data_IF_902361598857
#
_entry.id   IF_902361598857
#
_cell.length_a   1.000
_cell.length_b   1.000
_cell.length_c   1.000
_cell.angle_alpha   90.00
_cell.angle_beta   90.00
_cell.angle_gamma   90.00
#
_symmetry.space_group_name_H-M   'P 1'
#
loop_
_entity.id
_entity.type
_entity.pdbx_description
1 polymer ?
#
# COMPACT_ATOMS: atom_id res chain seq x y z
N UNK A 1 59.11 82.90 30.31
CA UNK A 1 57.78 83.25 30.10
C UNK A 1 57.87 82.88 28.67
N UNK A 2 56.61 82.37 28.25
CA UNK A 2 56.00 81.83 26.89
C UNK A 2 55.12 80.51 27.20
N UNK A 3 53.89 80.16 27.36
CA UNK A 3 53.05 79.75 26.63
C UNK A 3 52.95 79.35 25.13
N UNK A 4 52.81 78.08 24.50
CA UNK A 4 51.76 77.17 24.35
C UNK A 4 51.89 75.41 23.65
N UNK A 5 51.12 75.20 23.40
CA UNK A 5 50.56 74.09 23.93
C UNK A 5 50.43 72.16 23.82
N UNK A 6 50.03 71.67 24.42
CA UNK A 6 50.30 70.00 24.56
C UNK A 6 49.87 69.13 22.94
N UNK A 7 50.25 68.00 22.76
CA UNK A 7 49.81 66.84 22.36
C UNK A 7 50.90 65.09 23.22
N UNK A 8 50.42 64.50 23.66
CA UNK A 8 50.62 63.36 24.56
C UNK A 8 51.31 62.68 23.75
N UNK A 9 52.32 61.75 25.18
CA UNK A 9 53.31 60.93 24.93
C UNK A 9 52.52 59.44 25.59
N UNK A 10 52.81 58.34 24.89
CA UNK A 10 53.13 56.86 25.31
C UNK A 10 54.02 56.10 24.64
N UNK A 11 54.54 54.60 25.01
CA UNK A 11 56.01 54.18 24.32
C UNK A 11 55.44 52.64 23.74
N UNK A 12 55.91 51.96 23.39
CA UNK A 12 55.45 50.59 22.93
C UNK A 12 55.40 49.57 23.76
N UNK A 13 54.17 48.64 23.58
CA UNK A 13 54.29 47.22 24.37
C UNK A 13 54.02 46.21 23.40
N UNK A 14 54.56 45.28 23.57
CA UNK A 14 54.79 43.59 23.54
C UNK A 14 53.60 43.01 22.42
N UNK A 15 53.91 42.11 21.89
CA UNK A 15 52.97 41.26 21.00
C UNK A 15 52.61 40.23 22.11
N UNK A 16 50.90 39.19 21.99
CA UNK A 16 50.66 38.69 22.86
C UNK A 16 50.94 37.14 21.86
N UNK A 17 51.68 36.50 22.69
CA UNK A 17 52.07 34.89 23.30
C UNK A 17 50.48 34.68 23.58
N UNK A 18 49.74 34.12 23.61
CA UNK A 18 49.68 32.23 24.02
C UNK A 18 48.91 31.73 23.68
N UNK A 19 48.45 30.35 23.00
CA UNK A 19 47.92 29.45 23.64
C UNK A 19 48.16 27.55 22.64
N UNK A 20 48.47 27.00 22.86
CA UNK A 20 48.55 25.67 22.20
C UNK A 20 47.71 24.60 22.02
N UNK A 21 47.70 23.74 21.58
CA UNK A 21 47.17 22.47 20.88
C UNK A 21 46.27 21.44 21.73
N UNK A 22 46.16 20.46 21.41
CA UNK A 22 46.54 19.50 20.05
C UNK A 22 45.03 19.05 18.87
N UNK A 23 45.99 18.72 17.55
CA UNK A 23 45.54 17.91 16.74
C UNK A 23 44.44 16.98 16.66
N UNK A 24 43.83 16.73 15.36
CA UNK A 24 43.56 15.59 14.49
C UNK A 24 43.48 16.29 13.13
N UNK A 25 43.96 14.45 12.02
CA UNK A 25 44.68 15.10 11.20
C UNK A 25 43.45 15.26 9.88
N UNK A 26 43.71 16.37 8.94
CA UNK A 26 42.46 16.08 7.79
C UNK A 26 43.17 15.20 6.94
N UNK A 27 42.16 14.00 6.54
CA UNK A 27 42.10 13.48 5.11
C UNK A 27 40.49 13.78 4.61
N UNK A 28 40.11 13.30 3.40
CA UNK A 28 40.71 13.61 2.15
C UNK A 28 39.61 14.18 1.05
N UNK A 29 39.89 14.71 -0.12
CA UNK A 29 39.22 15.49 -1.21
C UNK A 29 38.98 13.73 -1.64
N UNK A 30 37.62 12.97 -1.13
CA UNK A 30 36.87 12.29 -2.23
C UNK A 30 35.63 13.12 -2.71
N UNK A 31 36.24 13.24 -4.13
CA UNK A 31 34.89 13.45 -4.41
C UNK A 31 33.67 12.42 -4.74
N UNK A 32 32.85 12.58 -3.58
CA UNK A 32 31.49 11.59 -3.58
C UNK A 32 30.38 12.64 -4.27
N UNK A 33 30.08 11.99 -5.93
CA UNK A 33 29.34 11.83 -7.03
C UNK A 33 27.74 12.44 -6.04
N UNK A 34 27.72 13.21 -5.91
CA UNK A 34 25.98 14.07 -5.50
C UNK A 34 25.29 12.94 -7.14
N UNK A 35 24.84 11.69 -6.38
CA UNK A 35 23.86 11.27 -7.00
C UNK A 35 22.60 11.47 -6.22
N UNK A 36 21.93 12.75 -6.67
CA UNK A 36 20.76 13.15 -6.55
C UNK A 36 19.92 12.23 -7.45
N UNK A 37 19.72 11.09 -6.62
CA UNK A 37 18.59 10.19 -6.94
C UNK A 37 17.20 10.95 -6.85
N UNK A 38 16.48 11.76 -8.04
CA UNK A 38 15.40 12.27 -8.35
C UNK A 38 14.56 10.84 -8.60
N UNK A 39 14.88 10.18 -7.47
CA UNK A 39 13.86 8.96 -7.44
C UNK A 39 12.06 9.86 -7.33
N UNK A 40 11.50 9.55 -8.25
CA UNK A 40 9.98 10.09 -8.73
C UNK A 40 8.94 9.05 -7.37
N UNK A 41 8.89 9.93 -6.13
CA UNK A 41 9.29 9.94 -5.07
C UNK A 41 7.41 10.06 -4.77
N UNK A 42 6.91 10.70 -5.48
CA UNK A 42 5.42 11.00 -6.09
C UNK A 42 4.61 9.96 -6.08
N UNK A 43 5.07 9.03 -7.35
CA UNK A 43 3.93 8.22 -8.00
C UNK A 43 4.50 6.41 -7.01
N UNK A 44 5.39 6.39 -6.29
CA UNK A 44 5.68 5.05 -5.45
C UNK A 44 4.32 5.13 -4.03
N UNK A 45 4.24 4.09 -4.26
CA UNK A 45 2.85 3.78 -3.18
C UNK A 45 3.68 3.47 -1.67
N UNK A 46 4.92 2.99 -1.79
CA UNK A 46 5.24 2.57 -0.85
C UNK A 46 5.53 0.65 -0.88
N UNK A 47 6.41 0.50 0.30
CA UNK A 47 6.51 -1.00 -0.21
C UNK A 47 6.40 -1.56 1.23
N UNK A 48 5.75 -2.99 1.34
CA UNK A 48 5.34 -3.49 2.86
C UNK A 48 6.49 -4.84 2.65
N UNK A 49 6.72 -5.13 4.06
CA UNK A 49 7.31 -6.02 4.79
C UNK A 49 6.67 -6.85 5.42
N UNK A 50 6.80 -7.95 4.95
CA UNK A 50 5.94 -8.86 6.16
C UNK A 50 6.30 -10.72 5.57
N UNK A 51 5.83 -11.48 6.65
CA UNK A 51 5.53 -12.89 6.48
C UNK A 51 4.63 -13.84 6.69
N UNK A 52 4.64 -15.10 6.08
CA UNK A 52 3.82 -15.84 6.15
C UNK A 52 3.98 -17.26 6.57
N UNK A 53 3.56 -18.39 7.71
CA UNK A 53 3.68 -19.75 7.89
C UNK A 53 2.71 -20.20 8.17
N UNK A 54 2.62 -21.21 7.36
CA UNK A 54 1.02 -22.18 7.54
C UNK A 54 1.62 -23.18 8.15
N UNK A 55 1.29 -23.34 9.56
CA UNK A 55 0.98 -24.65 10.22
C UNK A 55 0.43 -25.66 9.99
N UNK A 56 0.34 -27.14 9.22
CA UNK A 56 -0.31 -27.78 8.81
C UNK A 56 -1.31 -28.47 9.85
N UNK A 57 -0.24 -29.17 11.23
CA UNK A 57 -1.09 -29.57 12.36
C UNK A 57 -2.11 -28.86 12.89
N UNK A 58 -2.02 -27.28 13.01
CA UNK A 58 -2.63 -26.67 13.52
C UNK A 58 -3.64 -25.91 12.82
N UNK A 59 -3.78 -26.08 11.10
CA UNK A 59 -4.70 -25.57 10.44
C UNK A 59 -4.41 -24.17 10.62
N UNK A 60 -3.75 -23.75 10.58
CA UNK A 60 -2.89 -22.09 11.06
C UNK A 60 -2.36 -21.84 9.93
N UNK A 61 -2.53 -20.37 9.89
CA UNK A 61 -2.11 -18.99 8.49
C UNK A 61 -1.73 -18.39 9.51
N UNK A 62 -0.05 -18.12 9.70
CA UNK A 62 -0.24 -16.62 10.74
C UNK A 62 0.48 -15.99 9.69
N UNK A 63 0.16 -14.30 9.70
CA UNK A 63 0.76 -13.25 9.14
C UNK A 63 0.97 -11.96 9.64
N UNK A 64 2.34 -12.54 9.99
CA UNK A 64 3.29 -11.58 10.76
C UNK A 64 3.20 -10.12 9.60
N UNK A 65 2.95 -9.27 9.34
CA UNK A 65 2.88 -7.77 9.75
C UNK A 65 4.39 -7.01 9.76
N UNK A 66 5.06 -6.82 9.30
CA UNK A 66 6.46 -6.24 9.89
C UNK A 66 6.45 -4.72 10.15
N UNK A 67 6.89 -3.67 8.97
CA UNK A 67 6.90 -2.70 8.53
C UNK A 67 6.00 -2.45 7.38
N UNK A 68 6.04 -1.37 7.11
CA UNK A 68 6.22 -0.42 5.24
C UNK A 68 7.14 0.90 5.46
N UNK A 69 7.65 1.14 4.41
CA UNK A 69 8.54 1.80 4.07
C UNK A 69 8.15 2.84 2.82
N UNK A 70 8.07 4.35 3.09
CA UNK A 70 8.14 5.28 2.01
C UNK A 70 6.67 5.21 1.61
N UNK A 71 5.83 5.44 2.60
CA UNK A 71 3.95 4.82 1.85
C UNK A 71 3.39 6.54 1.38
N UNK A 72 2.65 6.81 0.63
CA UNK A 72 2.19 7.66 -0.23
C UNK A 72 1.72 9.21 1.23
N UNK A 73 2.18 9.91 1.02
CA UNK A 73 1.38 11.55 2.39
C UNK A 73 -0.24 11.36 1.82
N UNK A 74 -0.93 10.42 2.74
CA UNK A 74 -2.43 10.93 2.65
C UNK A 74 -3.34 12.04 3.15
N UNK A 75 -2.88 12.54 4.74
CA UNK A 75 -2.87 13.51 4.87
C UNK A 75 -2.77 14.43 4.73
N UNK A 76 -2.66 15.85 5.04
CA UNK A 76 -3.01 17.72 4.82
C UNK A 76 -1.37 17.36 5.07
N UNK A 77 -0.97 17.00 6.56
CA UNK A 77 0.19 17.15 7.19
C UNK A 77 1.63 16.91 6.82
N UNK A 78 1.46 16.32 5.48
CA UNK A 78 2.09 15.34 4.63
C UNK A 78 2.70 13.75 5.54
N UNK A 79 1.31 12.91 5.77
CA UNK A 79 1.93 11.79 6.80
C UNK A 79 0.63 11.22 6.54
N UNK A 80 0.34 10.13 7.17
CA UNK A 80 -0.97 8.86 7.23
C UNK A 80 -0.74 8.50 8.51
N UNK A 81 -2.07 7.96 9.29
CA UNK A 81 -2.38 6.66 10.12
C UNK A 81 -2.36 5.95 9.44
N UNK A 82 -1.32 4.89 8.84
CA UNK A 82 -1.74 3.72 8.25
C UNK A 82 -2.27 2.21 9.27
N UNK A 83 -3.08 1.61 8.77
CA UNK A 83 -3.31 0.17 8.93
C UNK A 83 -3.25 -0.11 7.22
N UNK A 84 -2.93 -2.05 8.10
CA UNK A 84 -3.15 -3.06 6.66
C UNK A 84 -4.08 -4.16 7.25
N UNK A 85 -4.93 -4.60 6.27
CA UNK A 85 -6.80 -5.14 6.31
C UNK A 85 -5.55 -6.14 5.23
N UNK A 86 -5.96 -7.71 6.08
CA UNK A 86 -6.12 -8.64 5.36
C UNK A 86 -7.13 -9.39 4.59
N UNK A 87 -7.24 -9.95 3.21
CA UNK A 87 -8.53 -10.73 3.21
C UNK A 87 -8.23 -11.98 2.46
N UNK A 88 -8.74 -12.78 2.75
CA UNK A 88 -8.50 -14.17 2.11
C UNK A 88 -10.28 -14.58 0.89
N UNK A 89 -9.41 -14.31 -0.24
CA UNK A 89 -10.12 -14.75 -1.29
C UNK A 89 -10.06 -16.42 -2.04
N UNK A 90 -10.88 -16.58 -2.91
CA UNK A 90 -12.71 -16.22 -2.54
C UNK A 90 -12.71 -16.55 -1.06
N UNK A 91 -14.40 -15.80 -1.27
CA UNK A 91 -14.42 -15.98 -0.12
C UNK A 91 -15.01 -14.51 0.89
N UNK A 92 -16.38 -14.21 1.34
CA UNK A 92 -16.74 -12.86 1.84
C UNK A 92 -17.36 -12.62 3.46
N UNK A 93 -16.88 -14.08 4.10
CA UNK A 93 -17.06 -14.26 5.14
C UNK A 93 -15.89 -13.11 6.33
N UNK A 94 -16.75 -12.62 7.71
CA UNK A 94 -16.20 -11.70 8.16
C UNK A 94 -14.92 -12.30 8.60
N UNK A 95 -15.12 -14.03 9.11
CA UNK A 95 -13.97 -14.42 9.51
C UNK A 95 -12.56 -15.00 8.49
N UNK A 96 -12.77 -13.79 7.30
CA UNK A 96 -11.55 -13.41 5.98
C UNK A 96 -10.72 -12.74 6.47
N UNK A 97 -11.33 -11.33 6.98
CA UNK A 97 -10.85 -10.14 6.89
C UNK A 97 -10.28 -9.84 8.47
N UNK A 98 -9.24 -9.73 8.73
CA UNK A 98 -8.35 -9.52 9.46
C UNK A 98 -7.34 -7.62 9.34
N UNK A 99 -6.96 -7.22 10.62
CA UNK A 99 -6.66 -6.26 10.61
C UNK A 99 -5.60 -5.59 11.50
N UNK A 100 -4.63 -5.02 10.90
CA UNK A 100 -3.60 -4.67 12.29
C UNK A 100 -4.42 -3.32 12.71
N UNK A 101 -3.32 -3.17 13.68
CA UNK A 101 -3.17 -1.99 14.63
C UNK A 101 -3.09 -0.74 13.60
N UNK A 102 -3.99 0.67 13.80
CA UNK A 102 -3.02 2.05 13.32
C UNK A 102 -2.18 2.82 13.93
N UNK A 103 -1.28 3.04 13.04
CA UNK A 103 0.08 3.75 13.69
C UNK A 103 -0.17 5.13 13.07
N UNK A 104 -0.29 5.97 14.46
CA UNK A 104 -0.22 7.30 13.78
C UNK A 104 0.71 8.35 13.14
N UNK A 105 0.67 9.24 12.13
CA UNK A 105 1.40 10.01 11.38
C UNK A 105 2.86 9.85 11.46
N UNK A 106 2.73 8.77 10.80
CA UNK A 106 4.03 8.06 10.33
C UNK A 106 3.82 7.45 8.25
N UNK A 107 4.93 7.88 7.81
CA UNK A 107 4.92 6.87 6.40
C UNK A 107 5.80 5.77 6.59
N UNK A 108 6.32 5.10 7.47
CA UNK A 108 7.73 4.23 7.57
C UNK A 108 6.62 3.55 9.47
N UNK A 109 5.70 3.05 9.21
CA UNK A 109 4.94 1.89 10.46
C UNK A 109 5.66 0.76 10.46
N UNK A 110 6.14 0.82 11.70
CA UNK A 110 6.40 -0.61 12.56
C UNK A 110 5.05 -1.44 13.16
N UNK A 111 4.91 -2.42 12.68
CA UNK A 111 3.42 -2.94 13.53
C UNK A 111 3.76 -4.00 13.95
N UNK A 112 5.07 -4.86 13.31
CA UNK A 112 5.27 -6.23 14.02
C UNK A 112 4.49 -6.65 14.52
N UNK A 113 3.09 -7.28 14.25
CA UNK A 113 2.12 -7.82 14.62
C UNK A 113 1.42 -8.82 13.97
N UNK A 114 1.45 -10.43 14.26
CA UNK A 114 0.53 -11.48 14.11
C UNK A 114 -0.29 -11.96 13.75
N UNK A 115 -1.21 -11.89 12.66
CA UNK A 115 -2.69 -11.64 12.82
C UNK A 115 -2.98 -13.46 12.26
N UNK A 116 -3.54 -14.08 12.57
CA UNK A 116 -3.95 -15.43 12.48
C UNK A 116 -5.21 -16.16 11.98
N UNK A 117 -5.19 -16.76 10.95
CA UNK A 117 -6.25 -17.41 10.50
C UNK A 117 -6.29 -18.71 11.10
N UNK A 118 -7.15 -19.35 11.65
CA UNK A 118 -7.45 -20.32 12.16
C UNK A 118 -8.24 -21.54 10.95
N UNK A 119 -8.11 -22.93 11.62
CA UNK A 119 -9.16 -24.09 10.28
C UNK A 119 -8.69 -23.50 8.74
N UNK A 120 -8.10 -23.01 8.07
CA UNK A 120 -7.05 -23.16 6.76
C UNK A 120 -7.07 -24.50 6.29
N UNK A 121 -7.33 -25.21 5.69
CA UNK A 121 -7.44 -26.38 5.05
C UNK A 121 -6.24 -26.34 4.01
N UNK A 122 -5.61 -27.53 3.90
CA UNK A 122 -4.38 -27.63 2.59
C UNK A 122 -5.17 -27.01 1.24
N UNK A 123 -6.51 -27.98 1.23
CA UNK A 123 -7.34 -27.13 -0.29
C UNK A 123 -8.07 -26.03 -0.60
N UNK A 124 -7.83 -25.07 0.91
CA UNK A 124 -8.10 -24.04 0.75
C UNK A 124 -6.58 -23.14 0.11
N UNK A 125 -5.69 -23.58 1.27
CA UNK A 125 -4.21 -23.10 0.79
C UNK A 125 -3.69 -23.62 -1.23
N UNK A 126 -4.57 -24.08 -1.42
CA UNK A 126 -4.27 -24.54 -2.94
C UNK A 126 -5.22 -23.53 -3.97
N UNK A 127 -6.02 -22.98 -3.55
CA UNK A 127 -7.23 -22.43 -4.22
C UNK A 127 -7.11 -20.58 -3.19
N UNK A 128 -6.90 -20.39 -2.16
CA UNK A 128 -7.18 -19.20 -2.07
C UNK A 128 -5.60 -18.06 -2.30
N UNK A 129 -6.08 -16.64 -2.04
CA UNK A 129 -5.02 -16.05 -2.31
C UNK A 129 -5.19 -14.82 -0.90
N UNK A 130 -4.62 -14.68 -0.74
CA UNK A 130 -4.18 -13.31 0.60
C UNK A 130 -4.58 -12.18 -0.25
N UNK A 131 -4.98 -11.12 -0.10
CA UNK A 131 -4.25 -9.67 -0.20
C UNK A 131 -4.86 -9.15 0.80
N UNK A 132 -3.22 -8.60 1.00
CA UNK A 132 -2.92 -7.35 2.09
C UNK A 132 -3.07 -5.76 1.63
N UNK A 133 -3.89 -5.21 2.02
CA UNK A 133 -4.60 -3.76 1.36
C UNK A 133 -4.11 -2.65 2.23
N UNK A 134 -3.13 -1.73 2.30
CA UNK A 134 -2.68 -0.25 3.57
C UNK A 134 -3.51 0.94 3.02
N UNK A 135 -4.24 0.78 4.48
CA UNK A 135 -5.54 2.03 3.92
C UNK A 135 -4.86 3.26 5.62
N UNK A 136 -4.89 4.55 4.74
CA UNK A 136 -5.18 5.31 5.98
C UNK A 136 -6.50 5.18 6.63
N UNK A 137 -5.84 5.62 7.94
CA UNK A 137 -7.62 5.72 9.08
C UNK A 137 -8.04 7.50 9.16
N UNK A 138 -9.08 8.04 8.64
CA UNK A 138 -8.62 9.57 9.01
C UNK A 138 -10.03 9.06 10.32
N UNK A 139 -9.78 10.20 11.18
CA UNK A 139 -10.93 10.04 12.46
C UNK A 139 -11.98 11.13 12.36
N UNK A 140 -12.14 12.16 11.10
CA UNK A 140 -13.18 12.51 10.83
C UNK A 140 -13.30 12.60 9.49
N UNK A 141 -13.45 11.58 8.57
CA UNK A 141 -13.19 11.51 6.72
C UNK A 141 -13.28 10.12 6.46
N UNK A 142 -13.20 10.13 5.22
CA UNK A 142 -13.37 8.28 4.45
C UNK A 142 -12.13 7.70 4.89
N UNK A 143 -11.50 6.80 5.19
CA UNK A 143 -10.45 5.89 5.40
C UNK A 143 -10.13 5.73 3.65
N UNK A 144 -8.74 6.52 3.02
CA UNK A 144 -8.42 6.30 2.22
C UNK A 144 -7.17 5.21 1.90
N UNK A 145 -7.89 4.71 0.60
CA UNK A 145 -6.46 3.61 0.00
C UNK A 145 -5.31 3.81 -0.19
N UNK A 146 -3.85 3.24 0.40
CA UNK A 146 -2.81 3.72 -0.28
C UNK A 146 -2.46 2.67 -1.28
N UNK A 147 -2.13 1.14 -1.46
CA UNK A 147 -2.07 0.60 -1.83
C UNK A 147 -2.36 -1.10 -1.43
N UNK A 148 -1.70 -1.91 -2.35
CA UNK A 148 -2.23 -3.44 -1.54
C UNK A 148 -1.35 -4.74 -2.33
N UNK A 149 -1.38 -5.55 -2.39
CA UNK A 149 -0.30 -7.05 -2.70
C UNK A 149 -1.65 -7.94 -2.20
N UNK A 150 -0.94 -8.85 -3.12
CA UNK A 150 -1.81 -10.39 -3.55
C UNK A 150 -0.61 -11.40 -3.42
N UNK A 151 -0.60 -12.51 -2.64
CA UNK A 151 -0.06 -13.58 -2.39
C UNK A 151 -0.86 -15.04 -2.54
N UNK A 152 -0.85 -15.43 -3.73
CA UNK A 152 -1.47 -17.03 -3.67
C UNK A 152 -1.18 -17.93 -2.59
N UNK A 153 -1.47 -18.44 -1.88
CA UNK A 153 -1.26 -19.11 -0.52
C UNK A 153 -0.37 -20.61 -1.20
N UNK A 154 -0.68 -21.27 -2.75
CA UNK A 154 -0.14 -21.95 -3.38
C UNK A 154 1.23 -21.80 -2.99
N UNK A 155 2.08 -20.73 -2.86
CA UNK A 155 3.13 -20.15 -2.96
C UNK A 155 4.17 -20.62 -1.87
N UNK A 156 3.19 -20.44 -0.59
CA UNK A 156 3.48 -20.84 0.59
C UNK A 156 3.83 -21.92 0.89
N UNK A 157 5.04 -22.49 1.37
CA UNK A 157 5.43 -24.22 1.49
C UNK A 157 4.72 -24.34 3.30
N UNK A 158 4.85 -25.74 3.41
CA UNK A 158 4.02 -26.03 5.10
C UNK A 158 5.02 -26.00 6.14
N UNK A 159 5.08 -25.43 7.22
CA UNK A 159 5.67 -25.07 8.36
C UNK A 159 6.76 -24.49 7.65
N UNK A 160 7.02 -23.52 6.97
CA UNK A 160 8.08 -22.98 6.53
C UNK A 160 7.91 -21.38 6.25
N UNK A 161 8.40 -20.54 6.85
CA UNK A 161 7.65 -18.80 7.38
C UNK A 161 8.77 -18.81 5.89
N UNK A 162 7.89 -17.71 5.02
CA UNK A 162 8.09 -17.38 3.67
C UNK A 162 7.81 -15.77 4.71
N UNK A 163 9.24 -15.15 3.77
CA UNK A 163 9.51 -13.31 3.93
C UNK A 163 8.86 -13.20 2.63
N UNK A 164 8.58 -11.97 2.69
CA UNK A 164 7.66 -10.67 1.58
C UNK A 164 8.53 -9.39 1.99
N UNK A 165 8.93 -8.84 1.01
CA UNK A 165 9.22 -6.98 0.54
C UNK A 165 8.50 -6.83 -0.56
N UNK A 166 7.57 -6.23 -0.91
CA UNK A 166 6.87 -6.16 -2.10
C UNK A 166 6.13 -4.51 -2.15
N UNK A 167 6.53 -3.85 -3.21
CA UNK A 167 6.03 -2.53 -3.91
C UNK A 167 4.52 -2.93 -3.15
N UNK A 168 3.98 -1.65 -3.50
CA UNK A 168 1.95 -1.47 -3.19
C UNK A 168 1.86 -1.26 -4.50
N UNK A 169 0.72 -1.80 -4.99
CA UNK A 169 0.14 -1.53 -6.49
C UNK A 169 -1.17 -0.57 -6.32
N UNK A 170 -1.58 0.30 -7.04
CA UNK A 170 -2.88 0.93 -7.03
C UNK A 170 -3.62 -0.35 -7.25
N UNK A 171 -5.01 -0.33 -6.62
CA UNK A 171 -6.17 -1.52 -6.98
C UNK A 171 -6.44 -1.36 -8.35
N UNK A 172 -6.03 -2.44 -8.79
CA UNK A 172 -6.89 -2.72 -10.03
C UNK A 172 -8.58 -2.79 -10.23
N UNK A 173 -9.06 -1.88 -10.27
CA UNK A 173 -10.46 -1.72 -10.09
C UNK A 173 -11.47 -2.72 -10.41
N UNK A 174 -11.17 -3.83 -9.43
CA UNK A 174 -12.35 -4.97 -10.22
C UNK A 174 -13.32 -4.96 -9.28
N UNK A 175 -14.40 -3.65 -9.92
CA UNK A 175 -15.62 -3.35 -9.34
C UNK A 175 -16.19 -4.68 -8.72
N UNK A 176 -16.34 -4.45 -7.47
CA UNK A 176 -17.13 -5.80 -7.31
C UNK A 176 -18.61 -5.52 -7.08
N UNK A 177 -19.47 -6.52 -8.01
CA UNK A 177 -20.87 -5.87 -7.93
C UNK A 177 -21.14 -6.70 -6.53
N UNK A 178 -21.73 -5.94 -5.79
CA UNK A 178 -22.99 -6.12 -5.21
C UNK A 178 -24.30 -4.75 -5.23
N UNK A 179 -25.32 -5.01 -4.93
CA UNK A 179 -26.12 -6.53 -5.31
C UNK A 179 -27.68 -5.98 -4.67
N UNK A 180 -28.55 -6.55 -5.46
CA UNK A 180 -30.32 -6.51 -4.40
C UNK A 180 -31.29 -6.53 -6.01
N UNK A 181 -32.14 -7.26 -5.79
CA UNK A 181 -32.41 -8.35 -4.64
C UNK A 181 -33.89 -8.90 -5.51
N UNK A 182 -33.79 -10.42 -5.50
CA UNK A 182 -35.46 -11.02 -5.44
C UNK A 182 -34.90 -12.10 -4.43
N UNK A 183 -35.12 -11.81 -3.36
CA UNK A 183 -36.21 -12.89 -2.74
C UNK A 183 -35.61 -14.27 -2.18
N UNK A 184 -34.99 -14.77 -1.09
CA UNK A 184 -34.54 -15.46 -0.60
C UNK A 184 -33.33 -15.50 0.72
N UNK A 185 -34.02 -15.71 1.56
CA UNK A 185 -33.02 -15.39 3.39
C UNK A 185 -31.84 -14.67 3.34
N UNK A 186 -32.25 -14.10 4.50
CA UNK A 186 -31.06 -13.46 5.54
C UNK A 186 -30.64 -11.57 5.55
N UNK A 187 -30.69 -11.28 6.42
CA UNK A 187 -30.18 -10.39 7.00
C UNK A 187 -28.68 -9.78 7.34
N UNK A 188 -28.34 -8.41 6.75
CA UNK A 188 -28.19 -7.93 7.89
C UNK A 188 -28.26 -5.71 7.20
N UNK A 189 -28.65 -5.15 7.80
CA UNK A 189 -28.35 -3.78 8.18
C UNK A 189 -27.02 -3.39 8.89
N UNK A 190 -26.55 -2.33 8.38
CA UNK A 190 -25.50 -1.37 8.56
C UNK A 190 -24.09 -1.68 7.88
N UNK A 191 -24.28 -0.73 7.25
CA UNK A 191 -23.22 0.73 7.30
C UNK A 191 -23.40 1.48 6.47
N UNK A 192 -23.61 2.78 7.03
CA UNK A 192 -23.92 3.88 6.04
C UNK A 192 -23.31 4.69 5.44
N UNK A 193 -23.62 5.10 3.87
CA UNK A 193 -22.67 5.62 3.23
C UNK A 193 -21.76 5.26 1.85
N UNK A 194 -22.66 4.67 0.82
CA UNK A 194 -22.06 4.95 -0.45
C UNK A 194 -23.38 4.47 -1.79
N UNK A 195 -24.00 6.01 -1.80
CA UNK A 195 -24.66 6.52 -2.90
C UNK A 195 -23.67 6.65 -4.45
N UNK A 196 -23.27 4.95 -4.53
CA UNK A 196 -22.50 4.49 -5.70
C UNK A 196 -23.95 5.33 -6.98
N UNK A 197 -23.51 6.00 -7.78
CA UNK A 197 -24.01 6.54 -8.74
C UNK A 197 -23.98 4.74 -9.96
N UNK A 198 -24.98 4.45 -10.15
CA UNK A 198 -25.46 3.26 -10.91
C UNK A 198 -24.97 3.45 -12.45
N UNK A 199 -23.87 3.33 -12.64
CA UNK A 199 -23.76 3.69 -14.14
C UNK A 199 -23.94 2.55 -15.04
N UNK A 200 -25.14 1.64 -14.89
CA UNK A 200 -25.38 0.58 -15.63
C UNK A 200 -24.81 -0.07 -15.19
N UNK A 201 -25.10 -1.35 -16.36
CA UNK A 201 -25.31 -3.09 -15.85
C UNK A 201 -24.92 -3.56 -17.27
N UNK A 202 -23.53 -4.68 -17.54
CA UNK A 202 -23.27 -5.46 -18.44
C UNK A 202 -23.71 -6.96 -18.43
N UNK A 203 -24.28 -7.82 -18.88
CA UNK A 203 -24.44 -9.30 -18.88
C UNK A 203 -23.42 -9.82 -19.54
N UNK A 204 -22.79 -10.91 -18.45
CA UNK A 204 -21.96 -11.27 -19.71
C UNK A 204 -21.71 -12.75 -19.26
N UNK A 205 -21.59 -13.81 -20.26
CA UNK A 205 -21.83 -15.39 -20.47
C UNK A 205 -20.18 -15.70 -20.52
N UNK A 206 -19.62 -16.46 -19.71
CA UNK A 206 -18.39 -17.11 -19.67
C UNK A 206 -18.57 -18.69 -19.80
N UNK A 207 -17.92 -19.34 -20.70
CA UNK A 207 -18.22 -21.01 -20.91
C UNK A 207 -16.11 -21.24 -21.04
N UNK A 208 -15.93 -21.90 -20.18
CA UNK A 208 -14.69 -23.20 -20.72
C UNK A 208 -15.08 -24.17 -21.00
N UNK A 209 -13.83 -24.67 -22.05
CA UNK A 209 -13.71 -25.58 -22.26
C UNK A 209 -12.60 -26.38 -21.91
N UNK A 210 -12.40 -27.30 -21.14
CA UNK A 210 -10.80 -27.95 -20.77
C UNK A 210 -10.39 -28.65 -21.94
N UNK A 211 -11.24 -29.19 -22.51
CA UNK A 211 -10.44 -30.03 -23.76
C UNK A 211 -10.19 -29.42 -24.60
N UNK A 212 -10.21 -28.51 -24.67
CA UNK A 212 -9.84 -27.60 -25.98
C UNK A 212 -9.07 -25.94 -25.50
N UNK A 213 -9.02 -26.00 -24.46
CA UNK A 213 -8.22 -24.58 -23.71
C UNK A 213 -8.78 -23.31 -23.86
N UNK A 214 -10.16 -23.48 -23.86
CA UNK A 214 -11.30 -22.76 -24.89
C UNK A 214 -11.41 -21.62 -23.46
N UNK A 215 -11.63 -20.55 -23.48
CA UNK A 215 -12.47 -19.74 -22.48
C UNK A 215 -13.38 -18.56 -24.00
N UNK A 216 -14.84 -18.77 -23.75
CA UNK A 216 -15.52 -17.98 -24.42
C UNK A 216 -16.33 -17.38 -23.78
N UNK A 217 -16.16 -15.71 -23.73
CA UNK A 217 -16.44 -14.56 -23.22
C UNK A 217 -17.52 -13.58 -24.55
N UNK A 218 -19.30 -13.68 -23.91
CA UNK A 218 -19.96 -12.89 -24.67
C UNK A 218 -20.17 -11.95 -23.82
N UNK A 219 -20.16 -10.56 -24.34
CA UNK A 219 -21.30 -9.54 -23.88
C UNK A 219 -22.52 -9.82 -24.44
N UNK A 220 -23.28 -9.75 -23.54
CA UNK A 220 -24.95 -10.44 -23.64
C UNK A 220 -25.86 -9.04 -23.89
N UNK A 221 -25.46 -7.96 -22.69
CA UNK A 221 -26.89 -7.17 -22.81
C UNK A 221 -25.83 -6.11 -22.11
N UNK A 222 -26.16 -4.58 -22.24
CA UNK A 222 -25.90 -3.45 -21.62
C UNK A 222 -26.76 -2.39 -21.72
N UNK A 223 -27.28 -2.55 -20.04
CA UNK A 223 -28.50 -1.41 -19.83
C UNK A 223 -28.14 -0.25 -18.58
N UNK A 224 -29.29 0.56 -18.81
CA UNK A 224 -29.05 1.67 -17.65
C UNK A 224 -27.84 2.80 -17.63
N UNK A 225 -26.86 2.48 -18.50
CA UNK A 225 -25.66 2.86 -18.85
C UNK A 225 -25.84 4.18 -18.89
N UNK A 226 -24.77 4.85 -18.08
CA UNK A 226 -25.16 6.01 -17.42
C UNK A 226 -24.14 6.85 -19.17
N UNK A 227 -25.63 8.48 -19.17
CA UNK A 227 -25.10 9.40 -20.35
C UNK A 227 -23.62 10.16 -19.72
N UNK A 228 -22.79 9.50 -20.66
CA UNK A 228 -21.49 10.39 -20.48
C UNK A 228 -21.02 11.34 -21.44
N UNK A 229 -21.95 11.76 -22.56
CA UNK A 229 -22.10 13.15 -23.28
C UNK A 229 -23.12 14.31 -23.01
N UNK A 230 -22.68 15.59 -23.34
CA UNK A 230 -23.41 16.51 -22.85
C UNK A 230 -24.89 16.46 -23.43
N UNK A 231 -25.63 15.39 -24.29
CA UNK A 231 -26.30 15.05 -25.24
C UNK A 231 -27.39 14.33 -24.06
N UNK A 232 -27.03 13.63 -22.89
CA UNK A 232 -28.46 12.61 -22.41
C UNK A 232 -27.79 11.43 -22.67
N UNK A 233 -26.91 10.71 -23.77
CA UNK A 233 -26.92 9.46 -24.16
C UNK A 233 -25.49 8.83 -24.03
N UNK A 234 -25.06 8.03 -24.45
CA UNK A 234 -23.18 7.45 -24.38
C UNK A 234 -23.76 6.40 -25.65
N UNK A 235 -22.01 6.43 -25.68
CA UNK A 235 -21.71 5.50 -27.21
C UNK A 235 -20.88 4.15 -26.72
N UNK A 236 -21.46 3.14 -25.88
CA UNK A 236 -20.46 2.36 -25.18
C UNK A 236 -19.77 1.45 -26.23
N UNK A 237 -18.77 1.06 -25.92
CA UNK A 237 -18.21 0.27 -25.96
C UNK A 237 -17.19 -1.03 -25.02
N UNK A 238 -16.99 -2.26 -25.17
CA UNK A 238 -16.40 -3.40 -24.06
C UNK A 238 -15.23 -3.86 -24.74
N UNK A 239 -14.03 -3.58 -23.43
CA UNK A 239 -12.85 -3.90 -24.10
C UNK A 239 -12.82 -5.05 -23.35
N UNK A 240 -12.36 -6.13 -23.87
CA UNK A 240 -12.05 -7.64 -23.53
C UNK A 240 -10.72 -7.67 -22.84
N UNK A 241 -10.02 -7.53 -21.85
CA UNK A 241 -8.57 -7.84 -21.40
C UNK A 241 -8.53 -8.59 -20.71
N UNK A 242 -7.26 -9.75 -21.13
CA UNK A 242 -6.86 -11.04 -20.90
C UNK A 242 -5.60 -10.97 -19.72
N UNK A 243 -5.69 -10.35 -18.50
CA UNK A 243 -4.15 -10.89 -17.85
C UNK A 243 -3.65 -11.64 -17.91
N UNK A 244 -2.23 -12.22 -18.47
CA UNK A 244 -1.17 -12.68 -18.18
C UNK A 244 -0.29 -12.66 -17.13
N UNK A 245 -0.54 -13.27 -16.05
CA UNK A 245 0.37 -13.04 -15.04
C UNK A 245 1.59 -13.48 -15.56
N UNK A 246 2.48 -12.54 -15.55
CA UNK A 246 4.12 -12.85 -15.58
C UNK A 246 4.82 -13.16 -14.88
N UNK A 247 4.04 -13.96 -14.19
CA UNK A 247 4.58 -15.16 -12.78
C UNK A 247 4.94 -16.65 -13.55
N UNK A 248 5.79 -16.76 -14.55
CA UNK A 248 6.39 -18.31 -15.20
C UNK A 248 7.43 -17.84 -16.17
N UNK A 249 8.52 -17.76 -15.56
CA UNK A 249 10.07 -17.84 -16.09
C UNK A 249 10.09 -18.67 -14.52
#
# INVERSE_FOLDING_TARGET
PTYIPATRITPPANPPSNNATPQRPAPDHTENDDNDYDSDDATTLGSLEFSLLYEQENHALHCCIIKAKGLKPMDSNGLADPYVKLHLLPGASKSNKLRTKTLKNTLNPLWNETLIYHGITDDEMQRKTLRLSVSDEDKFGHNEFIGETRVALKKVKFDQKKNFNVCLERVIPVKKAVGGSIRGMALYEDDEGEDSEERGRILISLTYNSQQSRLVVGVVRCAHLAAMDSNGYSDPFVKMCVLLSSAFI
#
